data_IF_658040267172
#
_entry.id   IF_658040267172
#
_cell.length_a   1.000
_cell.length_b   1.000
_cell.length_c   1.000
_cell.angle_alpha   90.00
_cell.angle_beta   90.00
_cell.angle_gamma   90.00
#
_symmetry.space_group_name_H-M   'P 1'
#
loop_
_entity.id
_entity.type
_entity.pdbx_description
1 polymer ?
#
# COMPACT_ATOMS: atom_id res chain seq x y z
N UNK A 1 -22.85 -14.16 16.00
CA UNK A 1 -22.47 -13.42 14.37
C UNK A 1 -21.27 -12.46 14.73
N UNK A 2 -20.49 -12.69 13.97
CA UNK A 2 -19.35 -11.66 13.94
C UNK A 2 -20.02 -10.33 13.12
N UNK A 3 -20.35 -9.19 13.45
CA UNK A 3 -20.51 -7.95 13.23
C UNK A 3 -19.48 -7.32 11.94
N UNK A 4 -19.38 -8.06 11.17
CA UNK A 4 -18.48 -7.68 10.16
C UNK A 4 -18.41 -6.28 9.74
N UNK A 5 -17.27 -5.09 9.86
CA UNK A 5 -17.19 -3.81 9.70
C UNK A 5 -17.93 -3.62 8.62
N UNK A 6 -18.85 -2.85 8.01
CA UNK A 6 -19.52 -2.98 6.92
C UNK A 6 -19.10 -1.45 6.02
N UNK A 7 -18.50 -0.48 6.80
CA UNK A 7 -18.05 0.53 6.90
C UNK A 7 -17.21 1.10 7.99
N UNK A 8 -15.75 1.38 7.02
CA UNK A 8 -14.63 1.88 8.03
C UNK A 8 -14.93 3.15 8.21
N UNK A 9 -14.42 3.97 9.20
CA UNK A 9 -15.15 5.56 9.70
C UNK A 9 -13.81 5.92 9.48
N UNK A 10 -12.88 6.82 8.63
CA UNK A 10 -11.67 7.53 8.85
C UNK A 10 -11.82 9.11 9.54
N UNK A 11 -10.85 8.80 9.88
CA UNK A 11 -10.61 10.17 11.07
C UNK A 11 -10.45 11.30 10.02
N UNK A 12 -9.81 11.20 8.57
CA UNK A 12 -9.67 12.13 7.41
C UNK A 12 -10.72 11.71 6.55
N UNK A 13 -11.63 11.70 6.45
CA UNK A 13 -12.25 11.27 4.84
C UNK A 13 -11.72 10.94 3.70
N UNK A 14 -11.03 10.52 3.02
CA UNK A 14 -11.07 9.92 1.42
C UNK A 14 -11.67 10.93 0.80
N UNK A 15 -11.39 11.64 -0.39
CA UNK A 15 -12.26 12.59 -1.15
C UNK A 15 -13.04 11.87 -1.97
N UNK A 16 -12.90 10.38 -2.09
CA UNK A 16 -13.84 8.94 -2.49
C UNK A 16 -13.46 7.69 -2.08
N UNK A 17 -14.42 6.79 -1.38
CA UNK A 17 -13.94 5.51 -1.24
C UNK A 17 -14.81 4.87 -2.00
N UNK A 18 -14.62 3.68 -2.37
CA UNK A 18 -15.34 2.41 -3.07
C UNK A 18 -15.35 1.42 -2.49
N UNK A 19 -15.88 0.31 -1.71
CA UNK A 19 -16.09 -0.81 -1.24
C UNK A 19 -16.34 -1.52 -2.59
N UNK A 20 -15.01 -2.74 -2.63
CA UNK A 20 -14.85 -3.95 -3.66
C UNK A 20 -15.67 -5.10 -2.76
N UNK A 21 -16.41 -5.35 -3.30
CA UNK A 21 -17.62 -7.11 -3.21
C UNK A 21 -16.07 -7.98 -3.05
N UNK A 22 -15.94 -8.39 -2.37
CA UNK A 22 -14.41 -10.09 -2.11
C UNK A 22 -14.20 -10.57 -0.34
N UNK A 23 -13.20 -11.16 -0.48
CA UNK A 23 -12.61 -11.63 1.04
C UNK A 23 -11.61 -10.68 1.16
N UNK A 24 -11.56 -9.96 2.37
CA UNK A 24 -10.66 -9.35 3.25
C UNK A 24 -9.20 -9.74 2.59
N UNK A 25 -7.97 -8.91 2.81
CA UNK A 25 -6.78 -9.16 2.98
C UNK A 25 -6.86 -9.90 4.42
N UNK A 26 -6.17 -11.14 4.62
CA UNK A 26 -5.57 -11.58 5.34
C UNK A 26 -4.08 -12.07 5.78
N UNK A 27 -3.59 -11.21 6.91
CA UNK A 27 -2.83 -10.93 7.50
C UNK A 27 -1.72 -11.96 7.81
N UNK A 28 -0.75 -12.48 7.56
CA UNK A 28 1.01 -13.67 7.91
C UNK A 28 1.78 -12.77 7.79
N UNK A 29 2.68 -13.69 9.00
CA UNK A 29 4.23 -13.74 8.54
C UNK A 29 5.03 -13.13 7.67
N UNK A 30 4.47 -13.75 6.50
CA UNK A 30 5.44 -13.39 5.40
C UNK A 30 5.03 -12.18 4.52
N UNK A 31 4.23 -11.21 5.32
CA UNK A 31 3.64 -10.04 4.94
C UNK A 31 5.02 -8.66 4.78
N UNK A 32 5.13 -7.91 4.20
CA UNK A 32 6.00 -7.08 4.26
C UNK A 32 6.27 -6.14 3.31
N UNK A 33 6.31 -4.74 3.58
CA UNK A 33 6.57 -3.55 2.52
C UNK A 33 7.32 -3.34 1.63
N UNK A 34 7.04 -3.26 0.40
CA UNK A 34 7.62 -3.29 -0.77
C UNK A 34 7.31 -1.50 -1.81
N UNK A 35 8.38 -1.04 -1.89
CA UNK A 35 8.53 0.47 -2.54
C UNK A 35 9.39 0.11 -3.49
N UNK A 36 8.90 1.12 -4.76
CA UNK A 36 9.83 1.53 -5.86
C UNK A 36 10.81 2.39 -5.65
N UNK A 37 11.29 3.28 -5.12
CA UNK A 37 12.25 4.32 -4.24
C UNK A 37 12.99 4.14 -3.13
N UNK A 38 14.55 4.55 -2.75
CA UNK A 38 14.67 4.71 -1.75
C UNK A 38 14.36 6.01 -1.14
N UNK A 39 13.98 6.70 -1.11
CA UNK A 39 13.49 7.80 -0.34
C UNK A 39 12.00 7.35 0.42
N UNK A 40 11.49 6.16 -0.63
CA UNK A 40 10.09 5.95 0.35
C UNK A 40 10.17 5.35 1.83
N UNK A 41 11.32 4.92 1.75
CA UNK A 41 11.64 4.07 3.09
C UNK A 41 11.31 4.67 4.20
N UNK A 42 11.88 5.98 4.20
CA UNK A 42 11.55 6.54 5.27
C UNK A 42 10.23 6.52 6.09
N UNK A 43 9.19 7.52 4.98
CA UNK A 43 8.23 7.73 5.07
C UNK A 43 7.48 5.71 5.57
N UNK A 44 8.04 4.49 5.58
CA UNK A 44 7.45 3.56 5.72
C UNK A 44 7.49 3.06 7.40
N UNK A 45 8.63 3.92 7.89
CA UNK A 45 8.94 3.58 9.57
C UNK A 45 8.08 3.09 10.44
N UNK A 46 7.27 3.94 10.35
CA UNK A 46 5.78 4.05 10.90
C UNK A 46 4.94 2.96 10.93
N UNK A 47 4.64 2.25 9.85
CA UNK A 47 4.13 0.99 9.28
C UNK A 47 4.69 -0.29 9.70
N UNK A 48 6.24 -0.07 9.28
CA UNK A 48 6.85 -1.11 10.06
C UNK A 48 6.98 -1.43 11.19
N UNK A 49 6.80 -0.79 12.20
CA UNK A 49 6.73 -0.69 13.65
C UNK A 49 5.26 -1.05 14.22
N UNK A 50 4.07 -0.61 13.33
CA UNK A 50 2.64 -1.46 13.85
C UNK A 50 2.59 -2.35 13.73
N UNK A 51 3.36 -3.18 12.97
CA UNK A 51 3.42 -4.82 13.39
C UNK A 51 3.99 -5.53 14.38
N UNK A 52 5.08 -5.02 15.10
CA UNK A 52 6.06 -4.77 16.09
C UNK A 52 5.63 -5.70 17.43
N UNK A 53 4.35 -5.54 17.57
CA UNK A 53 3.83 -6.09 18.87
C UNK A 53 3.07 -7.59 18.67
N UNK A 54 2.52 -7.44 17.60
CA UNK A 54 2.20 -8.78 16.68
C UNK A 54 3.41 -9.92 16.46
N UNK A 55 4.42 -9.72 15.52
CA UNK A 55 5.74 -10.06 15.10
C UNK A 55 7.23 -10.08 15.73
N UNK A 56 6.61 -9.51 16.77
CA UNK A 56 8.22 -9.17 17.70
C UNK A 56 9.23 -8.32 17.22
N UNK A 57 9.07 -8.35 16.21
CA UNK A 57 10.25 -7.45 15.18
C UNK A 57 9.46 -6.26 14.40
N UNK A 58 9.86 -5.20 14.15
CA UNK A 58 8.85 -4.42 12.62
C UNK A 58 8.89 -5.28 11.51
N UNK A 59 8.03 -5.21 10.81
CA UNK A 59 8.42 -5.34 8.95
C UNK A 59 9.53 -5.11 8.01
N UNK A 60 9.72 -6.11 7.13
CA UNK A 60 10.46 -5.08 6.60
C UNK A 60 10.33 -4.18 5.60
N UNK A 61 10.84 -3.25 4.97
CA UNK A 61 10.79 -2.24 3.61
C UNK A 61 11.62 -2.77 3.00
N UNK A 62 11.27 -3.36 2.03
CA UNK A 62 11.85 -4.01 1.05
C UNK A 62 12.11 -3.13 -0.85
N UNK A 63 13.25 -3.07 -1.51
CA UNK A 63 12.86 -2.55 -2.77
C UNK A 63 12.10 -3.48 -3.72
N UNK A 64 11.62 -3.36 -4.22
CA UNK A 64 11.18 -3.98 -5.91
C UNK A 64 11.86 -4.30 -6.42
N UNK A 65 11.84 -5.26 -6.87
CA UNK A 65 13.70 -5.41 -8.14
C UNK A 65 12.54 -5.49 -9.20
N UNK A 66 13.94 -4.23 -9.89
CA UNK A 66 14.20 -3.96 -11.10
C UNK A 66 13.33 -4.98 -12.24
N UNK A 67 13.34 -6.39 -12.45
CA UNK A 67 12.60 -7.28 -13.27
C UNK A 67 11.59 -7.49 -12.91
N UNK A 68 10.71 -7.01 -12.05
CA UNK A 68 9.10 -6.95 -11.63
C UNK A 68 8.43 -5.54 -12.10
N UNK A 69 9.17 -4.46 -12.53
CA UNK A 69 8.36 -3.52 -12.44
C UNK A 69 9.19 -2.65 -13.65
N UNK A 70 8.08 -2.20 -14.98
CA UNK A 70 8.19 -1.54 -16.05
C UNK A 70 8.81 -0.21 -15.79
N UNK A 71 9.78 -0.05 -16.36
CA UNK A 71 10.35 2.00 -16.12
C UNK A 71 9.05 2.67 -16.34
N UNK A 72 9.02 2.88 -17.10
CA UNK A 72 7.35 4.01 -17.30
C UNK A 72 6.44 4.28 -16.52
N UNK A 73 6.20 2.69 -15.19
CA UNK A 73 5.53 3.17 -13.88
C UNK A 73 6.17 3.70 -12.73
N UNK A 74 7.26 3.08 -12.77
CA UNK A 74 8.36 3.56 -12.08
C UNK A 74 8.79 4.96 -12.16
N UNK A 75 8.53 6.12 -12.83
CA UNK A 75 9.05 6.97 -13.17
C UNK A 75 7.05 8.51 -13.11
N UNK A 76 6.37 7.45 -13.02
CA UNK A 76 5.30 8.33 -12.91
C UNK A 76 4.72 8.35 -11.52
N UNK A 77 4.81 7.39 -10.51
CA UNK A 77 4.86 7.23 -9.28
C UNK A 77 5.55 6.60 -7.61
N UNK A 78 5.42 7.38 -6.98
CA UNK A 78 6.05 7.03 -5.44
C UNK A 78 4.71 5.49 -5.47
N UNK A 79 5.61 4.43 -5.07
CA UNK A 79 4.73 3.26 -4.84
C UNK A 79 4.92 2.37 -3.42
N UNK A 80 3.65 2.17 -3.14
CA UNK A 80 4.03 1.14 -1.76
C UNK A 80 3.09 -0.21 -2.15
N UNK A 81 3.50 -1.32 -2.34
CA UNK A 81 2.67 -2.53 -2.02
C UNK A 81 2.99 -3.65 -0.28
N UNK A 82 2.01 -3.41 0.35
CA UNK A 82 2.12 -4.63 1.25
C UNK A 82 1.32 -5.49 0.63
N UNK A 83 2.32 -6.59 1.18
CA UNK A 83 1.98 -8.30 0.45
C UNK A 83 2.95 -9.31 0.43
N UNK A 84 3.14 -10.17 0.29
CA UNK A 84 3.90 -11.48 0.17
C UNK A 84 4.97 -11.38 -0.69
N UNK A 85 6.30 -11.79 -0.97
CA UNK A 85 7.44 -11.97 -1.81
C UNK A 85 7.41 -12.92 -2.86
N UNK A 86 5.89 -13.70 -2.99
CA UNK A 86 5.07 -14.44 -4.06
C UNK A 86 4.45 -13.15 -4.93
N UNK A 87 3.63 -12.94 -4.28
CA UNK A 87 2.51 -11.82 -5.43
C UNK A 87 3.40 -11.06 -5.80
N UNK A 88 4.37 -10.36 -4.78
CA UNK A 88 4.99 -9.39 -5.37
C UNK A 88 6.01 -9.22 -6.79
N UNK A 89 6.05 -10.46 -7.07
CA UNK A 89 6.65 -10.76 -8.39
C UNK A 89 6.01 -10.23 -9.80
N UNK A 90 4.38 -10.14 -9.61
CA UNK A 90 3.54 -10.29 -10.48
C UNK A 90 3.22 -8.02 -10.10
N UNK A 91 4.20 -7.64 -9.79
CA UNK A 91 4.07 -6.12 -9.82
C UNK A 91 3.67 -5.43 -11.14
N UNK A 92 4.09 -5.73 -11.81
CA UNK A 92 3.77 -5.02 -13.54
C UNK A 92 2.41 -5.13 -13.48
N UNK A 93 1.30 -6.49 -13.55
CA UNK A 93 0.03 -6.82 -13.10
C UNK A 93 -0.67 -6.50 -12.69
N UNK A 94 -0.38 -5.96 -11.21
CA UNK A 94 -0.83 -5.02 -10.27
C UNK A 94 -0.77 -3.82 -10.62
N UNK A 95 -0.11 -2.96 -11.13
CA UNK A 95 0.19 -1.79 -11.57
C UNK A 95 -0.68 -1.32 -12.68
N UNK A 96 -0.66 -2.18 -13.84
CA UNK A 96 -0.89 -2.40 -15.44
C UNK A 96 -2.52 -1.47 -15.52
N UNK A 97 -3.36 -1.79 -14.31
CA UNK A 97 -4.57 -1.70 -14.19
C UNK A 97 -4.70 -0.14 -13.98
N UNK A 98 -3.51 0.56 -13.40
CA UNK A 98 -3.48 2.30 -13.19
C UNK A 98 -2.63 3.22 -13.79
N UNK A 99 -2.27 2.86 -15.36
CA UNK A 99 -1.47 3.63 -15.76
C UNK A 99 -2.06 4.64 -16.41
N UNK A 100 -3.34 4.60 -16.32
CA UNK A 100 -4.12 6.06 -16.79
C UNK A 100 -5.01 6.28 -15.52
N UNK A 101 -4.59 6.48 -14.45
CA UNK A 101 -5.06 7.54 -13.24
C UNK A 101 -4.22 8.39 -13.14
N UNK A 102 -5.04 10.02 -12.93
CA UNK A 102 -4.61 11.06 -12.52
C UNK A 102 -4.05 11.63 -11.15
N UNK A 103 -3.09 11.45 -10.46
CA UNK A 103 -3.13 11.62 -9.01
C UNK A 103 -2.58 12.97 -9.32
N UNK A 104 -3.24 13.88 -8.65
CA UNK A 104 -3.20 15.15 -8.33
C UNK A 104 -1.76 15.73 -7.03
N UNK A 105 -0.71 16.72 -7.14
CA UNK A 105 0.11 16.58 -6.03
C UNK A 105 -0.24 16.65 -4.87
N UNK A 106 0.32 15.70 -4.10
CA UNK A 106 -0.34 15.85 -2.27
C UNK A 106 -1.69 15.32 -2.32
N UNK A 107 -1.74 14.49 -3.08
CA UNK A 107 -2.64 13.49 -3.26
C UNK A 107 -2.54 12.05 -2.85
N UNK A 108 -3.27 10.95 -3.15
CA UNK A 108 -2.92 9.27 -3.12
C UNK A 108 -3.72 8.54 -3.80
N UNK A 109 -3.35 7.19 -4.19
CA UNK A 109 -4.63 6.41 -4.36
C UNK A 109 -4.13 5.31 -4.03
N UNK A 110 -5.16 4.77 -3.06
CA UNK A 110 -5.65 3.17 -2.22
C UNK A 110 -6.17 1.98 -2.55
N UNK A 111 -5.48 1.29 -3.41
CA UNK A 111 -6.53 0.08 -3.24
C UNK A 111 -5.96 -1.28 -2.18
N UNK A 112 -7.06 -1.75 -1.75
CA UNK A 112 -6.73 -3.28 -1.07
C UNK A 112 -7.52 -4.22 -1.60
N UNK A 113 -6.92 -5.44 -1.59
CA UNK A 113 -7.85 -6.34 -2.00
C UNK A 113 -7.32 -7.91 -1.29
N UNK A 114 -7.65 -9.19 -1.64
CA UNK A 114 -7.65 -10.38 -0.93
C UNK A 114 -5.75 -10.47 -0.87
N UNK A 115 -5.11 -10.04 -1.94
CA UNK A 115 -3.85 -10.43 -2.24
C UNK A 115 -2.58 -9.23 -1.57
N UNK A 116 -3.20 -7.96 -1.93
CA UNK A 116 -1.88 -6.78 -1.39
C UNK A 116 -2.79 -5.24 -1.19
N UNK A 117 -2.39 -4.94 -0.21
CA UNK A 117 -2.80 -3.32 -0.15
C UNK A 117 -1.85 -2.17 -0.98
N UNK A 118 -2.28 -1.84 -2.42
CA UNK A 118 -1.08 -1.02 -2.85
C UNK A 118 -1.38 0.79 -2.91
N UNK A 119 -0.22 1.34 -2.84
CA UNK A 119 -0.90 2.88 -2.42
C UNK A 119 0.64 3.25 -3.27
N UNK A 120 -0.31 4.52 -4.29
CA UNK A 120 0.48 5.19 -5.83
C UNK A 120 0.10 6.64 -5.13
N UNK A 121 1.49 7.57 -5.33
CA UNK A 121 1.40 8.91 -5.06
C UNK A 121 2.26 9.48 -6.05
N UNK A 122 1.95 10.97 -6.23
CA UNK A 122 2.81 11.74 -7.54
C UNK A 122 3.99 12.24 -6.72
N UNK A 123 3.90 12.41 -5.43
CA UNK A 123 5.18 13.00 -4.38
C UNK A 123 4.76 12.59 -3.17
N UNK A 124 5.99 12.63 -2.28
CA UNK A 124 5.94 12.60 -1.00
C UNK A 124 5.13 13.07 -0.26
N UNK A 125 4.87 14.35 -0.45
CA UNK A 125 3.28 14.55 0.54
C UNK A 125 2.34 14.06 0.22
N UNK A 126 1.19 13.37 -0.82
CA UNK A 126 0.71 12.53 -1.15
C UNK A 126 0.61 11.15 -0.69
N UNK A 127 2.15 10.57 -0.58
CA UNK A 127 2.99 9.29 0.43
C UNK A 127 2.87 9.52 1.56
N UNK A 128 2.70 10.36 2.35
CA UNK A 128 2.82 10.28 3.49
C UNK A 128 1.48 10.71 4.16
N UNK A 129 0.82 11.48 3.41
CA UNK A 129 -1.00 11.58 3.73
C UNK A 129 -1.42 10.17 3.23
N UNK A 130 -1.26 9.21 2.30
CA UNK A 130 -1.55 7.08 2.25
C UNK A 130 -0.90 6.84 3.15
N UNK A 131 0.48 7.23 3.50
CA UNK A 131 1.20 5.78 4.71
C UNK A 131 0.04 6.08 5.99
N UNK A 132 -0.21 7.29 5.97
CA UNK A 132 -1.59 7.59 7.33
C UNK A 132 -2.27 7.22 7.44
N UNK A 133 -3.32 6.76 6.30
CA UNK A 133 -4.45 5.84 6.03
C UNK A 133 -4.24 4.74 6.09
N UNK A 134 -3.17 4.10 5.22
CA UNK A 134 -2.68 2.82 5.48
C UNK A 134 -2.59 2.49 6.80
N UNK A 135 -2.07 3.28 8.09
CA UNK A 135 -1.82 2.96 9.48
C UNK A 135 -3.13 2.77 10.23
N UNK A 136 -4.00 3.56 9.96
CA UNK A 136 -5.48 3.90 10.25
C UNK A 136 -6.22 2.59 10.05
N UNK A 137 -6.15 1.89 8.65
CA UNK A 137 -6.51 1.35 8.16
C UNK A 137 -6.07 -0.42 8.75
N UNK A 138 -4.65 0.10 9.32
CA UNK A 138 -3.82 -1.54 9.77
C UNK A 138 -4.33 -1.60 11.37
N UNK A 139 -4.78 -0.47 11.95
CA UNK A 139 -4.46 -0.25 13.41
C UNK A 139 -6.18 -1.13 13.92
#
# INVERSE_FOLDING_TARGET
MTDYIKKFEFKESPKEITYLEGVPLELNEDFVFFHNKTKVRKDLTSLQYLFKSYTQNPLLALGIRDSYLEEELTDKYLMVIFTTSEIIKDTNKIISGYTDIEINKGCFYLETNSDYMLLLAKDLEGLHSGTSIMEEILT
#
